data_IF_231648475332
#
_entry.id   IF_231648475332
#
_cell.length_a   1.000
_cell.length_b   1.000
_cell.length_c   1.000
_cell.angle_alpha   90.00
_cell.angle_beta   90.00
_cell.angle_gamma   90.00
#
_symmetry.space_group_name_H-M   'P 1'
#
loop_
_entity.id
_entity.type
_entity.pdbx_description
1 polymer ?
#
# COMPACT_ATOMS: atom_id res chain seq x y z
N UNK A 1 5.16 17.01 12.92
CA UNK A 1 5.60 15.61 12.12
C UNK A 1 4.43 15.54 11.06
N UNK A 2 5.04 15.30 9.97
CA UNK A 2 4.68 14.98 8.82
C UNK A 2 4.57 13.68 8.24
N UNK A 3 3.78 13.32 7.26
CA UNK A 3 3.70 11.54 6.92
C UNK A 3 3.11 11.74 5.56
N UNK A 4 3.47 10.93 4.41
CA UNK A 4 3.32 10.76 3.05
C UNK A 4 3.23 9.35 2.74
N UNK A 5 1.96 9.30 1.76
CA UNK A 5 2.00 7.52 1.45
C UNK A 5 2.19 7.63 -0.03
N UNK A 6 2.69 6.56 -0.66
CA UNK A 6 3.22 6.52 -2.05
C UNK A 6 2.98 5.16 -2.52
N UNK A 7 3.00 4.87 -3.68
CA UNK A 7 2.58 2.98 -4.10
C UNK A 7 1.60 3.17 -4.57
N UNK A 8 1.08 2.38 -5.35
CA UNK A 8 0.14 1.49 -5.52
C UNK A 8 -0.83 0.11 -5.15
N UNK A 9 -2.15 -0.44 -5.04
CA UNK A 9 -2.84 -1.59 -4.78
C UNK A 9 -2.00 -3.05 -5.31
N UNK A 10 -1.60 -2.77 -6.43
CA UNK A 10 -0.82 -3.42 -6.92
C UNK A 10 0.62 -3.28 -8.08
N UNK A 11 0.91 -2.55 -7.76
CA UNK A 11 2.35 -1.52 -8.16
C UNK A 11 3.06 -2.63 -6.81
N UNK A 12 4.66 -2.59 -7.51
CA UNK A 12 5.61 -2.86 -6.43
C UNK A 12 5.45 -3.50 -5.56
N UNK A 13 5.08 -2.05 -5.08
CA UNK A 13 4.88 -1.64 -3.05
C UNK A 13 4.06 -0.71 -2.91
N UNK A 14 3.88 -0.11 -1.79
CA UNK A 14 3.82 0.54 -1.03
C UNK A 14 4.73 1.17 -0.11
N UNK A 15 5.05 3.04 -0.15
CA UNK A 15 5.62 3.63 0.40
C UNK A 15 5.14 4.56 1.24
N UNK A 16 6.04 4.60 2.67
CA UNK A 16 5.69 5.88 3.40
C UNK A 16 6.68 6.01 4.38
N UNK A 17 6.50 7.55 4.27
CA UNK A 17 7.69 8.26 4.94
C UNK A 17 6.81 9.19 6.04
N UNK A 18 7.84 9.19 6.92
CA UNK A 18 7.57 10.31 8.42
C UNK A 18 8.16 10.43 8.83
N UNK A 19 8.15 12.21 8.67
CA UNK A 19 9.23 13.07 9.84
C UNK A 19 9.17 13.85 10.68
N UNK A 20 9.89 14.23 11.48
CA UNK A 20 9.44 15.26 12.53
C UNK A 20 9.41 13.81 14.11
N UNK A 21 10.05 12.43 13.66
CA UNK A 21 10.12 11.81 14.90
C UNK A 21 11.58 12.15 15.77
N UNK A 22 11.68 11.92 17.02
CA UNK A 22 12.71 12.22 17.59
C UNK A 22 13.88 10.70 17.86
N UNK A 23 15.25 11.29 17.91
CA UNK A 23 15.90 9.90 18.04
C UNK A 23 15.72 9.60 19.50
N UNK A 24 15.76 8.35 19.51
CA UNK A 24 15.48 7.85 20.48
C UNK A 24 14.46 6.72 21.01
N UNK A 25 13.58 6.90 19.95
CA UNK A 25 12.34 6.19 19.86
C UNK A 25 12.40 4.70 19.47
N UNK A 26 12.85 3.67 20.45
CA UNK A 26 12.62 2.06 19.97
C UNK A 26 11.10 1.52 19.42
N UNK A 27 11.67 1.01 18.17
CA UNK A 27 10.64 0.61 17.17
C UNK A 27 11.70 -0.45 16.39
N UNK A 28 10.74 -1.55 15.94
CA UNK A 28 11.53 -2.99 15.80
C UNK A 28 10.79 -2.63 14.14
N UNK A 29 11.15 -3.95 12.87
CA UNK A 29 10.18 -4.56 12.34
C UNK A 29 9.23 -5.36 12.32
N UNK A 30 9.33 -6.22 13.80
CA UNK A 30 8.19 -6.49 14.69
C UNK A 30 7.20 -6.11 14.74
N UNK A 31 7.44 -4.63 15.53
CA UNK A 31 6.13 -3.75 15.69
C UNK A 31 5.23 -3.27 14.48
N UNK A 32 5.81 -3.12 13.24
CA UNK A 32 5.03 -2.78 12.13
C UNK A 32 4.30 -3.86 12.02
N UNK A 33 4.94 -5.68 11.47
CA UNK A 33 4.52 -6.63 11.65
C UNK A 33 3.05 -6.64 12.32
N UNK A 34 3.22 -6.83 13.81
CA UNK A 34 2.25 -6.86 14.95
C UNK A 34 1.03 -5.79 14.79
N UNK A 35 1.45 -4.49 13.72
CA UNK A 35 0.32 -3.40 13.71
C UNK A 35 -0.30 -3.82 12.27
N UNK A 36 0.45 -3.93 11.70
CA UNK A 36 -0.41 -5.06 10.22
C UNK A 36 -1.22 -6.06 10.53
N UNK A 37 -0.73 -7.16 10.78
CA UNK A 37 -1.33 -8.45 11.66
C UNK A 37 -2.68 -8.15 12.50
N UNK A 38 -2.68 -7.04 13.48
CA UNK A 38 -3.51 -6.86 13.62
C UNK A 38 -4.97 -6.04 12.57
N UNK A 39 -4.57 -5.31 11.78
CA UNK A 39 -5.39 -4.63 10.22
C UNK A 39 -6.01 -6.13 9.91
N UNK A 40 -5.51 -7.05 9.94
CA UNK A 40 -6.38 -8.28 9.07
C UNK A 40 -6.99 -9.09 10.11
N UNK A 41 -6.79 -8.87 11.06
CA UNK A 41 -8.12 -8.98 12.66
C UNK A 41 -9.73 -8.55 11.59
N UNK A 42 -10.64 -8.96 12.18
CA UNK A 42 -11.79 -9.00 11.90
C UNK A 42 -12.95 -9.52 10.77
N UNK A 43 -14.27 -9.37 11.69
CA UNK A 43 -15.31 -10.17 10.53
C UNK A 43 -14.93 -9.60 8.94
N UNK A 44 -15.57 -10.16 7.94
CA UNK A 44 -15.64 -9.43 7.03
C UNK A 44 -14.59 -9.25 5.69
N UNK A 45 -13.52 -8.91 6.61
CA UNK A 45 -12.20 -8.93 5.74
C UNK A 45 -12.35 -9.46 4.47
N UNK A 46 -11.73 -9.00 3.15
CA UNK A 46 -11.91 -9.42 1.93
C UNK A 46 -10.81 -10.84 1.63
N UNK A 47 -10.90 -12.02 1.08
CA UNK A 47 -10.03 -13.00 0.71
C UNK A 47 -8.18 -12.88 0.62
N UNK A 48 -8.06 -11.49 0.12
CA UNK A 48 -6.84 -11.34 0.00
C UNK A 48 -5.94 -11.00 1.21
N UNK A 49 -6.94 -10.16 2.39
CA UNK A 49 -6.24 -10.07 3.16
C UNK A 49 -5.81 -11.30 4.39
N UNK A 50 -6.58 -12.71 4.03
CA UNK A 50 -6.27 -14.15 4.47
C UNK A 50 -5.07 -14.64 4.37
N UNK A 51 -4.37 -14.79 3.20
CA UNK A 51 -3.48 -14.74 2.08
C UNK A 51 -2.05 -13.96 2.12
N UNK A 52 -1.97 -12.94 2.22
CA UNK A 52 -1.07 -11.89 1.94
C UNK A 52 -0.59 -11.48 4.20
N UNK A 53 0.18 -11.94 3.85
CA UNK A 53 1.70 -11.47 4.85
C UNK A 53 2.18 -9.94 4.16
N UNK A 54 2.30 -8.68 4.75
CA UNK A 54 2.39 -8.31 4.16
C UNK A 54 4.27 -7.87 4.87
N UNK A 55 4.91 -7.81 3.61
CA UNK A 55 6.60 -8.07 3.96
C UNK A 55 6.86 -6.37 4.45
N UNK A 56 6.78 -5.85 5.30
CA UNK A 56 7.56 -4.99 5.84
C UNK A 56 8.88 -4.62 6.35
N UNK A 57 9.44 -3.61 5.58
CA UNK A 57 10.71 -3.02 5.77
C UNK A 57 10.53 -1.49 6.29
N UNK A 58 12.05 -1.26 6.96
CA UNK A 58 12.60 0.18 7.21
C UNK A 58 13.48 0.20 6.09
N UNK A 59 13.25 1.38 5.24
CA UNK A 59 14.25 1.49 3.84
C UNK A 59 15.38 2.81 4.55
N UNK A 60 15.00 3.22 6.18
CA UNK A 60 15.84 4.41 6.54
C UNK A 60 14.93 5.03 7.81
N UNK A 61 15.98 5.83 8.42
CA UNK A 61 15.21 6.50 9.87
C UNK A 61 15.09 5.62 10.79
N UNK A 62 15.71 4.10 11.02
CA UNK A 62 15.47 3.11 12.08
C UNK A 62 17.08 2.69 11.65
N UNK A 63 17.35 2.17 13.11
CA UNK A 63 18.99 1.56 13.24
C UNK A 63 19.03 0.90 14.40
N UNK A 64 19.33 -0.47 14.54
CA UNK A 64 19.40 -1.46 15.28
C UNK A 64 18.36 -0.97 16.42
N UNK A 65 17.24 -0.95 15.95
CA UNK A 65 15.98 -0.88 16.37
C UNK A 65 15.43 0.80 17.27
N UNK A 66 16.33 1.51 17.39
CA UNK A 66 16.09 2.68 17.77
C UNK A 66 16.13 3.85 16.11
N UNK A 67 14.95 4.94 16.54
CA UNK A 67 14.81 6.22 15.65
C UNK A 67 15.87 6.76 15.62
N UNK A 68 16.56 7.39 14.61
CA UNK A 68 17.83 8.12 14.00
C UNK A 68 17.72 9.87 14.30
N UNK A 69 16.38 10.19 14.03
CA UNK A 69 16.20 11.59 14.12
C UNK A 69 15.82 11.81 12.53
N UNK A 70 16.65 11.16 11.55
CA UNK A 70 15.97 11.54 10.29
C UNK A 70 14.79 10.99 9.91
N UNK A 71 13.80 11.63 9.00
CA UNK A 71 13.42 11.08 7.91
C UNK A 71 12.66 9.23 7.92
N UNK A 72 11.59 8.60 8.79
CA UNK A 72 11.62 7.18 8.49
C UNK A 72 11.25 6.71 7.05
N UNK A 73 11.45 6.24 6.38
CA UNK A 73 10.89 5.49 5.04
C UNK A 73 10.45 3.64 5.65
N UNK A 74 9.67 3.78 5.14
CA UNK A 74 8.73 2.37 4.73
C UNK A 74 8.41 1.61 3.54
N UNK A 75 8.84 0.46 3.63
CA UNK A 75 8.41 -0.10 2.13
C UNK A 75 7.50 -1.12 2.44
N UNK A 76 6.18 -1.62 2.16
CA UNK A 76 5.25 -2.53 1.83
C UNK A 76 5.29 -3.44 0.57
N UNK A 77 5.99 -4.79 0.51
CA UNK A 77 5.98 -5.15 -0.79
C UNK A 77 5.04 -5.84 -1.44
N UNK A 78 4.73 -6.27 -2.43
CA UNK A 78 3.17 -6.84 -3.12
C UNK A 78 4.06 -8.13 -3.60
N UNK A 79 3.34 -9.19 -2.73
CA UNK A 79 3.56 -10.39 -3.63
C UNK A 79 3.21 -10.38 -4.99
N UNK A 80 2.08 -10.44 -4.98
CA UNK A 80 1.56 -10.34 -6.62
C UNK A 80 2.24 -9.28 -8.08
N UNK A 81 3.50 -8.67 -7.14
CA UNK A 81 3.92 -7.68 -8.68
C UNK A 81 4.12 -8.88 -9.20
N UNK A 82 4.79 -9.70 -9.51
CA UNK A 82 5.51 -10.38 -10.65
C UNK A 82 4.55 -10.61 -12.04
N UNK A 83 2.94 -10.87 -11.10
CA UNK A 83 1.70 -10.69 -12.38
C UNK A 83 1.24 -9.37 -12.38
N UNK A 84 1.56 -8.17 -12.31
CA UNK A 84 1.46 -7.23 -12.47
C UNK A 84 2.58 -6.24 -13.48
N UNK A 85 3.18 -6.56 -13.37
CA UNK A 85 4.62 -5.82 -14.15
C UNK A 85 4.09 -4.90 -15.45
N UNK A 86 3.91 -5.76 -16.50
CA UNK A 86 3.56 -5.64 -17.49
C UNK A 86 2.78 -4.13 -17.82
N UNK A 87 0.92 -3.94 -16.74
CA UNK A 87 0.14 -2.81 -16.82
C UNK A 87 0.16 -2.01 -15.85
N UNK A 88 1.31 -2.40 -14.97
CA UNK A 88 1.55 -1.44 -13.75
C UNK A 88 3.12 -1.17 -14.22
N UNK A 89 3.60 -1.29 -15.65
CA UNK A 89 4.62 -0.35 -16.26
C UNK A 89 4.72 0.90 -15.93
N UNK A 90 5.62 1.88 -15.24
CA UNK A 90 6.34 3.11 -15.39
C UNK A 90 6.08 3.32 -16.56
N UNK A 91 7.03 2.58 -17.69
CA UNK A 91 7.72 2.54 -18.69
C UNK A 91 6.36 2.51 -19.87
N UNK A 92 6.96 2.81 -21.32
CA UNK A 92 6.07 2.50 -21.68
C UNK A 92 6.21 1.10 -22.34
N UNK A 93 4.74 0.62 -22.60
CA UNK A 93 4.87 -0.93 -22.78
C UNK A 93 3.37 -1.00 -23.71
N UNK A 94 4.10 -1.73 -25.40
CA UNK A 94 3.67 -1.54 -26.18
C UNK A 94 2.37 -2.09 -26.25
N UNK A 95 1.13 -2.29 -26.58
CA UNK A 95 0.11 -2.74 -27.00
C UNK A 95 -0.05 -4.37 -27.32
N UNK A 96 0.89 -4.58 -27.86
CA UNK A 96 1.08 -6.20 -27.72
C UNK A 96 1.56 -6.85 -26.79
N UNK A 97 2.46 -6.34 -25.57
CA UNK A 97 2.32 -7.20 -24.40
C UNK A 97 1.36 -7.22 -23.27
N UNK A 98 0.25 -6.40 -23.68
CA UNK A 98 -0.86 -6.72 -22.89
C UNK A 98 -1.86 -7.78 -23.43
N UNK A 99 -1.19 -8.53 -24.38
CA UNK A 99 -2.37 -9.39 -24.80
C UNK A 99 -1.47 -10.50 -25.04
N UNK A 100 -1.99 -11.64 -24.47
CA UNK A 100 -1.65 -13.18 -24.42
C UNK A 100 -2.58 -14.19 -24.93
N UNK A 101 -1.98 -15.40 -25.67
CA UNK A 101 -2.19 -16.18 -25.85
C UNK A 101 -3.53 -16.99 -25.14
N UNK A 102 -4.52 -16.98 -25.55
CA UNK A 102 -5.17 -17.79 -24.24
C UNK A 102 -5.31 -19.32 -24.34
N UNK A 103 -4.38 -19.66 -25.13
CA UNK A 103 -4.18 -21.22 -25.70
C UNK A 103 -5.36 -21.71 -26.64
N UNK A 104 -5.42 -21.16 -27.08
CA UNK A 104 -6.58 -21.62 -28.79
C UNK A 104 -5.84 -20.67 -29.90
N UNK A 105 -4.85 -20.02 -30.04
CA UNK A 105 -4.11 -19.59 -31.18
C UNK A 105 -4.27 -18.17 -31.39
N UNK A 106 -5.01 -17.47 -30.34
CA UNK A 106 -5.93 -16.37 -30.30
C UNK A 106 -5.45 -15.27 -28.92
N UNK A 107 -4.66 -14.05 -29.96
CA UNK A 107 -4.50 -13.05 -28.72
C UNK A 107 -5.46 -12.39 -27.52
N UNK A 108 -5.55 -12.16 -26.66
CA UNK A 108 -7.01 -11.42 -25.85
C UNK A 108 -5.84 -10.91 -24.57
N UNK A 109 -6.53 -9.95 -24.41
CA UNK A 109 -6.14 -9.20 -23.20
C UNK A 109 -6.72 -9.76 -22.03
N UNK A 110 -5.99 -10.20 -20.89
CA UNK A 110 -6.47 -10.87 -19.61
C UNK A 110 -7.09 -9.54 -18.63
N UNK A 111 -7.80 -9.91 -18.08
CA UNK A 111 -9.05 -9.31 -17.33
C UNK A 111 -7.59 -8.15 -16.61
N UNK A 112 -6.51 -8.25 -16.08
CA UNK A 112 -5.92 -7.05 -15.34
C UNK A 112 -5.54 -6.23 -15.97
N UNK A 113 -5.01 -6.75 -17.63
CA UNK A 113 -4.52 -5.77 -18.62
C UNK A 113 -5.05 -4.82 -18.92
N UNK A 114 -6.89 -4.71 -19.31
CA UNK A 114 -7.76 -4.24 -19.88
C UNK A 114 -7.76 -3.17 -19.11
N UNK A 115 -8.05 -1.72 -20.02
CA UNK A 115 -8.43 -0.80 -19.11
C UNK A 115 -9.73 -0.51 -18.71
N UNK A 116 -10.04 0.52 -17.79
CA UNK A 116 -10.98 0.02 -16.56
C UNK A 116 -12.11 1.51 -16.97
N UNK A 117 -12.66 1.16 -18.17
CA UNK A 117 -13.78 2.14 -18.41
C UNK A 117 -15.02 2.49 -17.81
N UNK A 118 -15.38 1.57 -16.62
CA UNK A 118 -16.35 1.54 -16.08
C UNK A 118 -16.27 2.26 -14.48
N UNK A 119 -16.40 2.77 -14.03
CA UNK A 119 -16.34 3.70 -12.68
C UNK A 119 -17.30 2.63 -11.75
N UNK A 120 -16.70 1.84 -10.67
CA UNK A 120 -17.15 0.76 -9.97
C UNK A 120 -18.58 2.36 -8.40
N UNK A 121 -19.39 1.74 -8.39
CA UNK A 121 -20.40 2.75 -7.53
C UNK A 121 -19.87 2.56 -6.13
N UNK A 122 -20.14 3.77 -5.47
CA UNK A 122 -19.51 3.75 -4.19
C UNK A 122 -18.07 3.72 -3.97
N UNK A 123 -16.61 4.02 -4.88
CA UNK A 123 -15.61 4.24 -4.84
C UNK A 123 -15.55 5.85 -5.57
N UNK A 124 -13.80 5.93 -5.26
CA UNK A 124 -13.26 6.89 -6.10
C UNK A 124 -13.08 7.22 -7.46
N UNK A 125 -13.73 6.02 -7.79
CA UNK A 125 -13.17 5.47 -9.27
C UNK A 125 -13.68 7.00 -10.66
N UNK A 126 -15.01 7.58 -10.28
CA UNK A 126 -15.61 8.54 -11.21
C UNK A 126 -15.35 10.05 -10.71
N UNK A 127 -15.24 9.91 -9.49
CA UNK A 127 -14.82 11.58 -9.24
C UNK A 127 -13.00 11.55 -9.37
N UNK A 128 -12.38 10.95 -9.67
CA UNK A 128 -10.88 10.65 -9.77
C UNK A 128 -10.75 10.95 -11.49
N UNK A 129 -11.58 10.05 -11.74
CA UNK A 129 -11.62 9.99 -13.35
C UNK A 129 -11.71 11.53 -13.97
N UNK A 130 -13.06 12.23 -13.45
CA UNK A 130 -13.35 13.72 -13.82
C UNK A 130 -12.42 14.63 -13.09
N UNK A 131 -11.98 14.37 -12.12
CA UNK A 131 -10.78 15.44 -11.52
C UNK A 131 -9.30 15.75 -12.33
N UNK A 132 -8.44 14.69 -12.50
CA UNK A 132 -7.72 14.25 -13.55
C UNK A 132 -7.69 13.93 -14.92
N UNK A 133 -8.99 14.08 -15.73
CA UNK A 133 -9.39 13.65 -16.77
C UNK A 133 -8.84 12.29 -17.31
N UNK A 134 -9.00 11.21 -17.09
CA UNK A 134 -8.39 9.87 -17.34
C UNK A 134 -9.38 9.48 -17.48
N UNK A 135 -9.03 8.52 -19.04
CA UNK A 135 -9.82 7.52 -19.79
C UNK A 135 -10.11 6.54 -19.03
N UNK A 136 -9.21 5.68 -18.29
CA UNK A 136 -8.92 4.97 -17.34
C UNK A 136 -9.26 4.90 -15.90
N UNK A 137 -10.10 4.32 -15.03
CA UNK A 137 -9.98 4.47 -13.42
C UNK A 137 -8.83 3.56 -13.06
N UNK A 138 -8.44 2.86 -13.72
CA UNK A 138 -6.82 2.33 -12.92
C UNK A 138 -6.20 3.09 -12.20
N UNK A 139 -5.28 4.36 -12.51
CA UNK A 139 -4.56 5.10 -11.32
C UNK A 139 -5.54 5.56 -10.23
N UNK A 140 -6.90 6.18 -10.31
CA UNK A 140 -7.42 6.44 -9.51
C UNK A 140 -8.01 5.01 -8.13
N UNK A 141 -8.39 3.67 -8.93
CA UNK A 141 -8.66 2.06 -8.29
C UNK A 141 -7.25 2.00 -7.23
N UNK A 142 -5.95 2.17 -7.79
CA UNK A 142 -4.88 1.73 -7.78
C UNK A 142 -4.56 2.49 -6.26
N UNK A 143 -4.68 4.03 -6.53
CA UNK A 143 -4.41 4.57 -5.42
C UNK A 143 -5.02 4.79 -4.50
N UNK A 144 -6.41 4.68 -4.52
CA UNK A 144 -7.53 4.65 -3.54
C UNK A 144 -8.68 3.06 -3.08
N UNK A 145 -7.30 2.32 -3.26
CA UNK A 145 -7.52 0.95 -2.91
C UNK A 145 -7.25 0.88 -0.81
N UNK A 146 -8.39 -0.31 -0.57
CA UNK A 146 -8.59 -0.60 0.68
C UNK A 146 -6.97 -0.81 1.27
N UNK A 147 -6.19 -1.40 -0.18
CA UNK A 147 -4.66 -1.87 0.41
C UNK A 147 -3.64 -0.77 0.97
N UNK A 148 -3.84 0.52 0.70
CA UNK A 148 -3.22 1.40 0.73
C UNK A 148 -3.17 1.90 2.58
N UNK A 149 -4.12 1.65 2.93
CA UNK A 149 -4.33 1.77 4.35
C UNK A 149 -3.19 0.70 5.00
N UNK A 150 -2.91 -0.01 4.54
CA UNK A 150 -1.57 -0.63 5.52
C UNK A 150 -0.68 0.04 5.78
N UNK A 151 0.02 0.93 4.61
CA UNK A 151 1.11 1.61 4.99
C UNK A 151 0.65 2.92 6.06
N UNK A 152 -0.63 2.88 5.99
CA UNK A 152 -1.36 4.21 7.21
C UNK A 152 -1.29 3.45 8.43
N UNK A 153 -1.31 2.63 8.69
CA UNK A 153 -1.18 1.74 9.97
C UNK A 153 0.54 1.50 10.04
N UNK A 154 0.85 1.22 9.44
CA UNK A 154 2.52 1.05 9.36
C UNK A 154 2.95 2.63 10.13
N UNK A 155 2.53 3.38 9.59
CA UNK A 155 2.75 4.65 9.58
C UNK A 155 2.63 5.49 11.28
N UNK A 156 1.50 4.53 11.67
CA UNK A 156 0.79 4.86 12.71
C UNK A 156 1.08 4.28 13.87
N UNK A 157 2.15 3.06 13.69
CA UNK A 157 2.72 2.63 14.63
C UNK A 157 3.79 3.17 14.82
N UNK A 158 4.24 3.59 13.93
CA UNK A 158 5.32 4.59 14.44
C UNK A 158 5.05 5.95 15.32
N UNK A 159 4.32 6.18 15.14
CA UNK A 159 3.39 7.39 15.96
C UNK A 159 3.02 6.96 17.31
N UNK A 160 2.70 5.48 17.34
CA UNK A 160 1.98 5.17 19.05
C UNK A 160 3.04 5.16 19.49
N UNK A 161 4.29 4.33 18.98
CA UNK A 161 5.66 4.01 19.77
C UNK A 161 6.01 5.26 20.37
N UNK A 162 6.15 6.50 19.14
CA UNK A 162 6.71 8.05 19.90
C UNK A 162 5.69 8.08 21.29
N UNK A 163 4.38 8.00 20.83
CA UNK A 163 3.32 9.03 21.62
C UNK A 163 3.51 8.01 23.09
N UNK A 164 3.85 6.64 22.95
CA UNK A 164 3.64 5.78 24.70
C UNK A 164 5.14 6.11 25.33
N UNK A 165 6.30 6.11 24.31
CA UNK A 165 7.92 6.11 24.58
C UNK A 165 7.66 8.00 25.42
N UNK A 166 7.21 8.79 24.90
CA UNK A 166 7.76 10.22 24.63
C UNK A 166 6.71 10.30 26.14
N UNK A 167 5.47 10.09 26.35
CA UNK A 167 4.23 10.60 27.34
C UNK A 167 3.18 9.62 27.73
N UNK A 168 3.70 8.37 27.41
CA UNK A 168 2.80 7.19 28.54
C UNK A 168 1.87 6.89 27.59
N UNK A 169 1.24 7.96 26.46
CA UNK A 169 0.03 7.24 25.63
C UNK A 169 -0.57 6.84 24.71
N UNK A 170 -1.54 5.58 25.35
CA UNK A 170 -1.71 4.74 24.06
C UNK A 170 -2.88 5.06 23.81
N UNK A 171 -3.06 4.92 22.28
CA UNK A 171 -3.88 4.72 21.67
C UNK A 171 -4.80 3.31 21.71
N UNK A 172 -6.49 3.18 21.70
CA UNK A 172 -6.98 2.21 21.43
C UNK A 172 -7.85 2.38 20.41
N UNK A 173 -8.07 1.28 19.50
CA UNK A 173 -9.65 1.09 18.47
C UNK A 173 -10.23 0.01 18.22
N UNK A 174 -11.44 0.15 18.55
CA UNK A 174 -12.18 -1.26 18.03
C UNK A 174 -13.32 -0.74 16.86
N UNK A 175 -13.92 -1.63 16.59
CA UNK A 175 -14.61 -2.08 15.36
C UNK A 175 -16.09 -2.04 16.82
N UNK A 176 -17.43 -1.55 16.51
CA UNK A 176 -18.63 -1.59 17.02
C UNK A 176 -19.46 -1.49 16.01
#
# INVERSE_FOLDING_TARGET
MIWLTAGESHGEGLVGIIDGIASGVEITTKDLQDGLARRRLGYGRGARQKWEADKVRFLGGVRHGVTTGAPIAILIENSEWPKWKTVMSPDPVPASALKVDAGKGDEREIARNKPLTRPRPGHADLAGMAAYDLPDARPVLERASARETAMRVALGVVAQKTLEQAFGIRTVSHTV
#
